data_IF_433938912227
#
_entry.id   IF_433938912227
#
_cell.length_a   1.000
_cell.length_b   1.000
_cell.length_c   1.000
_cell.angle_alpha   90.00
_cell.angle_beta   90.00
_cell.angle_gamma   90.00
#
_symmetry.space_group_name_H-M   'P 1'
#
loop_
_entity.id
_entity.type
_entity.pdbx_description
1 polymer ?
#
# COMPACT_ATOMS: atom_id res chain seq x y z
N UNK A 1 9.36 -9.72 6.59
CA UNK A 1 8.69 -9.40 5.55
C UNK A 1 8.68 -7.68 5.68
N UNK A 2 8.88 -7.59 6.78
CA UNK A 2 8.33 -5.76 6.56
C UNK A 2 9.06 -4.76 5.95
N UNK A 3 10.59 -5.21 5.87
CA UNK A 3 11.32 -4.69 4.43
C UNK A 3 10.98 -4.74 3.41
N UNK A 4 10.58 -6.25 3.11
CA UNK A 4 10.29 -6.80 1.92
C UNK A 4 8.88 -5.62 1.56
N UNK A 5 8.06 -5.92 2.33
CA UNK A 5 6.92 -5.08 1.87
C UNK A 5 6.68 -3.83 1.61
N UNK A 6 7.33 -3.38 2.50
CA UNK A 6 7.38 -1.37 2.77
C UNK A 6 8.27 -1.22 1.31
N UNK A 7 9.70 -1.84 1.02
CA UNK A 7 10.27 -1.46 -0.19
C UNK A 7 10.13 -1.46 -1.06
N UNK A 8 9.39 -3.04 -1.39
CA UNK A 8 8.57 -3.31 -2.55
C UNK A 8 7.44 -2.63 -2.83
N UNK A 9 6.59 -2.39 -1.99
CA UNK A 9 5.09 -1.55 -2.20
C UNK A 9 5.84 -0.18 -2.87
N UNK A 10 6.75 0.50 -2.42
CA UNK A 10 7.04 1.74 -2.49
C UNK A 10 7.72 2.09 -3.84
N UNK A 11 8.39 1.06 -4.72
CA UNK A 11 8.94 0.52 -5.80
C UNK A 11 7.79 1.26 -7.09
N UNK A 12 6.29 1.24 -6.99
CA UNK A 12 5.51 1.53 -7.61
C UNK A 12 4.61 2.85 -7.13
N UNK A 13 4.46 3.52 -7.74
CA UNK A 13 3.07 4.46 -7.34
C UNK A 13 3.66 5.80 -7.05
N UNK A 14 2.77 6.61 -6.91
CA UNK A 14 3.08 7.95 -5.72
C UNK A 14 1.89 8.07 -4.50
N UNK A 15 2.15 8.58 -4.10
CA UNK A 15 1.22 9.43 -2.47
C UNK A 15 0.89 10.71 -3.10
N UNK A 16 -0.73 11.10 -2.75
CA UNK A 16 -0.66 12.45 -3.44
C UNK A 16 -1.43 13.31 -2.08
N UNK A 17 -0.87 14.31 -1.67
CA UNK A 17 -0.71 15.06 -0.76
C UNK A 17 -1.01 17.06 -1.72
N UNK A 18 -1.60 17.03 -2.92
CA UNK A 18 -1.63 18.20 -3.49
C UNK A 18 -1.89 19.39 -2.86
N UNK A 19 -3.22 19.21 -1.97
CA UNK A 19 -4.24 20.44 -1.20
C UNK A 19 -4.05 19.87 -0.13
N UNK A 20 -4.50 20.72 1.20
CA UNK A 20 -4.70 21.09 2.07
C UNK A 20 -5.44 19.90 2.74
N UNK A 21 -5.09 18.99 3.72
CA UNK A 21 -6.39 17.41 4.11
C UNK A 21 -7.91 18.10 4.28
N UNK A 22 -7.24 19.23 5.25
CA UNK A 22 -8.63 20.07 5.97
C UNK A 22 -9.72 20.91 5.16
N UNK A 23 -9.00 21.23 4.31
CA UNK A 23 -9.53 22.10 3.21
C UNK A 23 -10.29 21.41 2.06
N UNK A 24 -10.02 20.11 1.60
CA UNK A 24 -10.13 19.59 0.45
C UNK A 24 -10.73 18.15 0.45
N UNK A 25 -10.60 17.27 1.40
CA UNK A 25 -11.07 16.25 1.59
C UNK A 25 -12.24 16.09 1.91
N UNK A 26 -13.01 15.33 0.99
CA UNK A 26 -14.54 15.54 1.37
C UNK A 26 -14.55 14.28 2.25
N UNK A 27 -16.06 13.45 2.17
CA UNK A 27 -16.93 12.92 3.04
C UNK A 27 -15.81 11.32 2.97
N UNK A 28 -15.44 10.87 4.28
CA UNK A 28 -14.98 9.48 4.55
C UNK A 28 -16.10 8.09 3.74
N UNK A 29 -14.92 7.53 2.65
CA UNK A 29 -15.59 6.81 2.19
C UNK A 29 -16.77 6.07 2.89
N UNK A 30 -16.50 5.43 4.07
CA UNK A 30 -17.28 4.73 4.68
C UNK A 30 -18.78 5.51 5.09
N UNK A 31 -18.52 6.98 4.83
CA UNK A 31 -20.48 7.99 5.19
C UNK A 31 -20.42 8.14 3.77
N UNK A 32 -20.06 7.64 2.58
CA UNK A 32 -20.02 8.17 1.14
C UNK A 32 -21.80 7.20 0.71
N UNK A 33 -22.33 7.88 -0.82
CA UNK A 33 -23.30 6.89 -0.93
C UNK A 33 -22.47 5.39 -1.61
N UNK A 34 -23.19 4.26 -1.70
CA UNK A 34 -23.48 3.07 -2.16
C UNK A 34 -22.51 2.99 -3.23
N UNK A 35 -22.63 3.82 -4.15
CA UNK A 35 -22.05 4.07 -5.58
C UNK A 35 -20.59 4.73 -5.42
N UNK A 36 -19.79 5.54 -4.51
CA UNK A 36 -18.62 5.78 -4.04
C UNK A 36 -17.82 5.06 -3.00
N UNK A 37 -18.51 4.54 -2.33
CA UNK A 37 -18.00 3.36 -1.49
C UNK A 37 -16.49 2.78 -2.02
N UNK A 38 -15.15 2.24 -1.49
CA UNK A 38 -14.29 1.80 -2.69
C UNK A 38 -13.26 2.94 -3.37
N UNK A 39 -13.75 3.65 -3.58
CA UNK A 39 -13.08 5.04 -4.19
C UNK A 39 -12.07 5.97 -3.74
N UNK A 40 -12.21 5.73 -2.25
CA UNK A 40 -11.03 6.28 -1.57
C UNK A 40 -11.78 7.72 -1.13
N UNK A 41 -11.23 8.39 -0.55
CA UNK A 41 -11.44 10.41 -0.07
C UNK A 41 -11.71 10.91 -1.15
N UNK A 42 -12.62 11.67 -2.01
CA UNK A 42 -13.09 12.46 -2.65
C UNK A 42 -12.01 13.67 -2.36
N UNK A 43 -11.76 14.45 -3.31
CA UNK A 43 -11.14 15.72 -3.11
C UNK A 43 -12.26 16.98 -4.14
N UNK A 44 -12.21 17.63 -2.62
CA UNK A 44 -13.33 18.84 -3.37
C UNK A 44 -12.61 19.95 -3.95
N UNK A 45 -11.30 20.14 -3.98
CA UNK A 45 -10.67 21.31 -4.79
C UNK A 45 -10.33 20.53 -5.93
N UNK A 46 -10.32 21.76 -6.46
CA UNK A 46 -9.59 21.55 -8.18
C UNK A 46 -10.51 20.85 -8.81
N UNK A 47 -10.24 19.53 -9.72
CA UNK A 47 -11.03 19.21 -10.50
C UNK A 47 -11.01 17.62 -9.53
N UNK A 48 -10.84 17.72 -8.31
CA UNK A 48 -10.91 16.53 -7.78
C UNK A 48 -10.30 15.23 -7.81
N UNK A 49 -9.70 14.84 -8.79
CA UNK A 49 -9.03 14.20 -8.95
C UNK A 49 -7.12 14.29 -10.47
N UNK A 50 -6.66 13.55 -10.27
CA UNK A 50 -5.69 13.65 -10.98
C UNK A 50 -4.15 14.47 -10.06
N UNK A 51 -3.73 16.04 -10.78
CA UNK A 51 -3.32 16.56 -10.35
C UNK A 51 -3.38 17.18 -8.65
N UNK A 52 -4.84 16.98 -8.12
CA UNK A 52 -5.65 17.58 -7.11
C UNK A 52 -6.40 16.44 -6.53
N UNK A 53 -5.90 15.01 -6.68
CA UNK A 53 -6.23 14.26 -5.74
C UNK A 53 -5.46 14.33 -4.28
N UNK A 54 -6.15 14.16 -3.02
CA UNK A 54 -5.28 14.10 -2.30
C UNK A 54 -5.58 12.71 -1.02
N UNK A 55 -5.16 12.10 -0.73
CA UNK A 55 -5.31 10.76 -0.14
C UNK A 55 -4.53 10.39 1.40
N UNK A 56 -3.01 10.70 1.51
CA UNK A 56 -2.57 10.77 2.41
C UNK A 56 -2.36 11.99 3.05
N UNK A 57 -1.63 12.68 2.63
CA UNK A 57 -1.09 14.40 2.92
C UNK A 57 0.08 14.24 2.17
N UNK A 58 0.78 13.01 1.99
CA UNK A 58 2.12 13.26 1.72
C UNK A 58 2.04 13.31 0.40
N UNK A 59 2.89 13.49 -0.25
CA UNK A 59 3.14 14.27 -2.22
C UNK A 59 4.64 13.60 -2.76
N UNK A 60 4.15 12.44 -3.24
CA UNK A 60 5.54 12.50 -4.36
C UNK A 60 5.72 11.13 -4.64
N UNK A 61 6.71 10.30 -5.11
CA UNK A 61 7.06 8.91 -5.39
C UNK A 61 8.41 8.85 -4.94
N UNK A 62 8.79 7.85 -4.86
CA UNK A 62 10.12 7.32 -3.89
C UNK A 62 11.54 6.96 -4.81
N UNK A 63 10.82 5.93 -6.47
CA UNK A 63 12.26 5.88 -7.12
C UNK A 63 11.93 6.78 -8.35
N UNK A 64 12.54 6.74 -9.22
CA UNK A 64 12.71 7.68 -10.96
C UNK A 64 11.68 6.74 -11.62
N UNK A 65 11.34 5.41 -11.26
CA UNK A 65 10.56 5.07 -12.23
C UNK A 65 9.39 4.06 -11.79
N UNK A 66 8.59 4.97 -11.02
CA UNK A 66 7.30 4.30 -10.24
C UNK A 66 6.28 3.42 -10.70
N UNK A 67 6.14 3.20 -12.40
CA UNK A 67 5.63 2.17 -12.98
C UNK A 67 6.27 1.00 -13.12
N UNK A 68 7.61 0.72 -12.78
CA UNK A 68 8.16 -0.60 -13.02
C UNK A 68 9.18 -0.97 -11.58
N UNK A 69 9.00 -2.52 -11.50
CA UNK A 69 9.74 -3.23 -10.58
C UNK A 69 10.84 -3.18 -10.68
N UNK A 70 11.61 -2.53 -9.34
CA UNK A 70 13.26 -1.53 -9.86
C UNK A 70 13.94 -2.01 -7.99
N UNK A 71 14.76 -1.83 -7.84
CA UNK A 71 15.80 -1.78 -6.79
C UNK A 71 16.08 0.00 -6.43
N UNK A 72 15.37 1.03 -7.47
CA UNK A 72 15.77 2.17 -6.89
C UNK A 72 15.40 2.84 -5.10
N UNK A 73 14.20 2.12 -4.64
CA UNK A 73 14.33 2.55 -3.30
C UNK A 73 15.44 2.31 -2.14
N UNK A 74 15.95 1.44 -2.63
CA UNK A 74 16.86 0.45 -1.32
C UNK A 74 18.38 1.65 -1.96
N UNK A 75 18.64 1.99 -3.09
CA UNK A 75 19.43 3.18 -3.57
C UNK A 75 19.03 4.77 -3.05
N UNK A 76 18.02 5.30 -3.39
CA UNK A 76 17.67 6.24 -2.72
C UNK A 76 17.74 6.15 -1.46
N UNK A 77 17.32 5.20 -0.73
CA UNK A 77 16.95 4.94 0.53
C UNK A 77 19.24 5.37 1.36
N UNK A 78 19.90 4.50 0.68
CA UNK A 78 20.93 4.74 1.49
C UNK A 78 22.04 5.79 0.42
N UNK A 79 22.01 5.91 -0.80
CA UNK A 79 22.51 6.53 -1.71
C UNK A 79 22.27 8.24 -1.40
N UNK A 80 21.12 8.37 -1.00
CA UNK A 80 21.16 10.32 -0.45
C UNK A 80 21.30 10.67 1.10
N UNK A 81 21.36 11.86 1.34
CA UNK A 81 21.46 12.19 2.25
C UNK A 81 19.79 13.14 2.76
N UNK A 82 19.08 12.66 3.55
CA UNK A 82 18.18 13.26 4.25
C UNK A 82 17.86 14.34 4.79
N UNK A 83 16.83 15.50 4.15
CA UNK A 83 16.58 16.49 5.20
C UNK A 83 14.86 16.54 4.92
N UNK A 84 14.75 16.87 6.50
CA UNK A 84 13.00 17.11 6.63
C UNK A 84 12.24 18.16 5.98
N UNK A 85 11.19 18.19 5.17
CA UNK A 85 10.28 18.61 4.28
C UNK A 85 8.65 18.74 4.52
N UNK A 86 7.79 19.02 4.18
CA UNK A 86 6.53 19.35 4.19
C UNK A 86 5.70 19.13 2.76
N UNK A 87 5.19 18.50 2.81
CA UNK A 87 4.18 18.34 1.15
C UNK A 87 3.38 19.24 1.27
N UNK A 88 2.64 19.65 0.10
CA UNK A 88 2.00 20.95 0.11
C UNK A 88 0.56 20.83 0.95
N UNK A 89 0.59 19.82 1.65
CA UNK A 89 -0.61 19.57 2.51
C UNK A 89 -0.14 19.67 3.73
N UNK A 90 0.95 19.53 3.98
CA UNK A 90 1.85 19.84 5.09
C UNK A 90 2.32 18.89 6.09
N UNK A 91 2.01 17.50 5.39
CA UNK A 91 2.52 16.07 6.27
C UNK A 91 4.15 16.67 5.79
N UNK A 92 4.49 16.01 6.67
CA UNK A 92 5.72 15.92 7.15
C UNK A 92 6.56 14.69 5.99
N UNK A 93 7.78 15.10 5.58
CA UNK A 93 8.65 13.86 4.42
C UNK A 93 9.46 14.25 4.85
N UNK A 94 10.41 13.43 3.69
CA UNK A 94 11.83 13.69 3.79
C UNK A 94 12.58 13.36 1.92
N UNK A 95 13.23 14.45 2.00
CA UNK A 95 14.07 15.04 0.50
C UNK A 95 15.33 14.84 0.46
N UNK A 96 16.19 14.30 -0.65
CA UNK A 96 17.23 14.42 -0.18
C UNK A 96 17.88 15.99 -0.31
N UNK A 97 19.16 15.86 0.12
CA UNK A 97 19.92 17.21 0.54
C UNK A 97 20.63 17.53 -0.94
N UNK A 98 20.89 16.15 -2.36
CA UNK A 98 21.60 16.73 -3.15
C UNK A 98 20.47 17.35 -3.95
N UNK A 99 21.10 18.42 -4.86
CA UNK A 99 20.54 19.59 -5.75
C UNK A 99 19.97 18.34 -7.17
N UNK A 100 21.28 17.24 -6.98
CA UNK A 100 21.07 16.47 -8.32
C UNK A 100 19.74 15.87 -8.80
N UNK A 101 19.01 15.44 -7.48
CA UNK A 101 17.83 14.42 -7.27
C UNK A 101 16.81 15.53 -7.44
N UNK A 102 17.12 16.69 -7.87
CA UNK A 102 15.10 17.29 -7.87
C UNK A 102 14.64 17.12 -9.22
N UNK A 103 15.24 16.57 -10.05
CA UNK A 103 14.41 15.98 -11.51
C UNK A 103 14.34 14.47 -11.87
N UNK A 104 14.67 14.21 -10.38
CA UNK A 104 14.71 12.22 -10.86
C UNK A 104 13.41 11.81 -11.23
N UNK A 105 12.28 12.17 -10.21
CA UNK A 105 10.71 11.81 -10.62
C UNK A 105 10.12 12.17 -11.59
N UNK A 106 9.41 11.46 -12.20
CA UNK A 106 8.31 12.20 -13.66
C UNK A 106 7.55 12.58 -12.35
N UNK A 107 6.78 13.74 -13.09
CA UNK A 107 5.33 13.98 -12.40
C UNK A 107 4.68 12.71 -13.05
N UNK A 108 3.37 12.22 -12.18
CA UNK A 108 2.66 11.62 -12.82
C UNK A 108 1.42 11.95 -13.83
N UNK A 109 1.37 13.41 -13.60
CA UNK A 109 -0.47 13.71 -14.47
C UNK A 109 0.38 14.85 -15.90
N UNK A 110 1.53 15.41 -15.35
CA UNK A 110 2.20 16.24 -15.94
C UNK A 110 3.40 16.32 -16.71
N UNK A 111 3.38 15.90 -18.17
CA UNK A 111 4.46 15.41 -19.02
C UNK A 111 5.32 16.77 -19.18
N UNK A 112 6.60 16.07 -18.74
CA UNK A 112 7.98 16.95 -18.53
C UNK A 112 8.30 17.52 -17.30
N UNK A 113 7.26 17.48 -16.10
CA UNK A 113 7.30 18.07 -14.98
C UNK A 113 8.55 16.68 -13.91
N UNK A 114 9.16 17.16 -13.33
CA UNK A 114 10.11 16.24 -12.60
C UNK A 114 9.81 16.85 -10.77
N UNK A 115 10.50 15.61 -10.31
CA UNK A 115 10.71 16.35 -8.80
C UNK A 115 11.36 15.50 -8.31
N UNK A 116 11.64 15.49 -6.92
CA UNK A 116 13.05 14.76 -6.25
C UNK A 116 11.95 13.44 -5.89
N UNK A 117 13.05 12.47 -5.57
CA UNK A 117 12.32 11.31 -4.86
C UNK A 117 12.47 12.02 -2.86
N UNK A 118 11.31 11.22 -2.76
CA UNK A 118 10.36 10.96 -1.48
C UNK A 118 10.93 10.04 -0.10
N UNK A 119 11.24 10.18 0.95
CA UNK A 119 11.27 9.08 1.61
C UNK A 119 9.95 9.71 3.05
N UNK A 120 9.60 8.90 3.80
CA UNK A 120 8.74 8.83 4.88
C UNK A 120 9.25 8.80 5.75
N UNK A 121 9.13 9.27 7.04
CA UNK A 121 9.76 8.95 8.43
C UNK A 121 9.66 7.49 8.55
N UNK A 122 9.24 6.56 8.52
CA UNK A 122 9.28 5.09 8.46
C UNK A 122 9.38 4.42 7.58
N UNK A 123 10.27 4.94 6.34
CA UNK A 123 10.88 3.99 5.64
C UNK A 123 12.44 4.80 5.79
N UNK A 124 12.92 5.80 6.48
CA UNK A 124 13.82 6.01 6.95
C UNK A 124 14.25 5.07 8.24
N UNK A 125 13.32 4.61 8.66
CA UNK A 125 14.04 3.23 10.20
C UNK A 125 14.67 2.26 9.33
N UNK A 126 13.70 1.85 7.85
CA UNK A 126 14.78 0.89 7.08
C UNK A 126 16.29 1.28 7.41
N UNK A 127 16.57 2.57 7.20
CA UNK A 127 18.55 2.78 7.12
C UNK A 127 18.60 2.94 8.72
N UNK A 128 18.00 3.33 9.67
CA UNK A 128 18.99 3.64 10.87
C UNK A 128 18.16 3.03 12.20
N UNK A 129 17.26 2.30 12.05
CA UNK A 129 17.13 0.67 12.69
C UNK A 129 18.58 -0.14 12.69
N UNK A 130 19.15 -0.77 13.76
CA UNK A 130 19.87 -1.89 13.24
C UNK A 130 19.30 -3.01 13.08
N UNK A 131 18.08 -3.71 13.29
CA UNK A 131 17.81 -4.79 12.88
C UNK A 131 17.14 -4.44 11.33
N UNK A 132 16.60 -3.60 11.09
CA UNK A 132 16.06 -3.00 9.83
C UNK A 132 17.01 -3.13 8.53
N UNK A 133 18.48 -2.25 9.29
CA UNK A 133 19.53 -1.78 8.33
C UNK A 133 19.96 -2.97 7.52
N UNK A 134 20.46 -3.71 8.36
CA UNK A 134 20.94 -5.39 7.79
C UNK A 134 20.22 -6.38 7.22
N UNK A 135 18.74 -5.91 7.03
CA UNK A 135 17.99 -6.69 6.21
C UNK A 135 17.95 -5.98 4.67
N UNK A 136 17.61 -4.28 5.13
CA UNK A 136 17.38 -3.32 3.58
C UNK A 136 18.70 -3.64 2.93
N UNK A 137 20.12 -3.68 3.12
CA UNK A 137 21.48 -3.30 2.74
C UNK A 137 21.41 -5.24 2.45
N UNK A 138 20.86 -5.70 2.93
CA UNK A 138 21.04 -7.51 2.24
C UNK A 138 20.25 -7.54 1.02
N UNK A 139 19.36 -6.77 1.11
CA UNK A 139 18.00 -6.84 -0.33
C UNK A 139 18.54 -6.28 -1.14
N UNK A 140 19.11 -5.05 -0.60
CA UNK A 140 20.02 -3.96 -2.09
C UNK A 140 20.90 -4.90 -2.55
N UNK A 141 21.43 -5.32 -1.81
CA UNK A 141 22.93 -6.46 -2.22
C UNK A 141 22.55 -7.12 -3.33
N UNK A 142 21.62 -7.93 -2.90
CA UNK A 142 20.34 -9.35 -3.26
C UNK A 142 19.28 -9.17 -3.88
N UNK A 143 18.98 -8.36 -5.33
CA UNK A 143 17.96 -8.07 -5.89
C UNK A 143 17.03 -9.33 -5.71
N UNK A 144 17.90 -10.47 -6.11
CA UNK A 144 16.75 -11.14 -6.74
C UNK A 144 16.22 -12.05 -5.31
N UNK A 145 16.81 -11.70 -4.00
CA UNK A 145 16.35 -12.07 -2.79
C UNK A 145 15.39 -11.43 -2.28
N UNK A 146 15.25 -10.18 -2.51
CA UNK A 146 14.35 -9.60 -1.97
C UNK A 146 13.41 -9.20 -3.49
N UNK A 147 13.25 -9.36 -4.42
CA UNK A 147 11.92 -9.67 -5.53
C UNK A 147 11.23 -10.98 -4.99
N UNK A 148 11.53 -12.20 -4.25
CA UNK A 148 10.81 -13.25 -3.72
C UNK A 148 10.25 -12.72 -2.36
N UNK A 149 10.90 -12.07 -1.69
CA UNK A 149 10.73 -11.97 -0.32
C UNK A 149 9.23 -10.58 -0.17
N UNK A 150 9.79 -9.85 -1.44
CA UNK A 150 8.39 -8.98 -1.41
C UNK A 150 7.22 -9.66 -2.57
N UNK A 151 7.66 -10.87 -2.97
CA UNK A 151 6.03 -11.47 -3.97
C UNK A 151 5.67 -12.33 -3.04
N UNK A 152 6.22 -12.98 -1.81
CA UNK A 152 6.20 -13.53 -0.58
C UNK A 152 4.98 -12.92 0.07
N UNK A 153 5.62 -11.61 0.73
CA UNK A 153 4.91 -10.44 1.86
C UNK A 153 3.58 -10.13 0.85
N UNK A 154 3.80 -9.79 -0.52
CA UNK A 154 2.58 -9.16 -0.80
C UNK A 154 1.26 -10.28 -1.28
N UNK A 155 1.81 -11.52 -1.72
CA UNK A 155 0.90 -12.34 -1.70
C UNK A 155 0.35 -12.65 -0.14
N UNK A 156 1.21 -12.65 1.01
CA UNK A 156 0.49 -12.76 2.07
C UNK A 156 -0.34 -12.20 2.87
N UNK A 157 -0.24 -10.49 2.21
CA UNK A 157 -0.68 -9.59 2.64
C UNK A 157 -2.23 -9.45 1.83
N UNK A 158 -2.34 -9.50 0.40
CA UNK A 158 -3.68 -9.87 -0.27
C UNK A 158 -4.48 -11.07 -0.19
N UNK A 159 -3.55 -11.66 0.47
CA UNK A 159 -4.82 -13.63 0.16
C UNK A 159 -4.89 -13.69 2.02
N UNK A 160 -4.37 -13.12 2.88
CA UNK A 160 -4.33 -13.70 4.54
C UNK A 160 -5.76 -14.27 4.61
N UNK A 161 -6.68 -13.68 4.40
CA UNK A 161 -8.35 -13.49 4.56
C UNK A 161 -8.91 -13.75 3.00
N UNK A 162 -8.32 -14.59 2.32
CA UNK A 162 -9.03 -15.33 1.13
C UNK A 162 -9.67 -16.33 1.74
N UNK A 163 -9.73 -17.25 2.98
CA UNK A 163 -9.55 -18.79 3.07
C UNK A 163 -8.86 -19.91 2.48
N UNK A 164 -9.02 -20.98 2.17
CA UNK A 164 -8.21 -21.83 2.01
C UNK A 164 -7.91 -21.85 0.68
N UNK A 165 -6.86 -22.42 0.08
CA UNK A 165 -5.89 -22.54 -1.47
C UNK A 165 -7.15 -23.22 -2.36
N UNK A 166 -7.68 -23.57 -1.85
CA UNK A 166 -8.98 -24.20 -2.73
C UNK A 166 -9.76 -23.57 -3.68
N UNK A 167 -9.91 -21.83 -2.49
CA UNK A 167 -10.60 -21.09 -3.23
C UNK A 167 -10.38 -19.94 -4.04
N UNK A 168 -8.83 -20.51 -4.42
CA UNK A 168 -8.23 -19.54 -5.34
C UNK A 168 -8.33 -20.23 -7.00
N UNK A 169 -8.23 -19.42 -7.81
CA UNK A 169 -9.09 -19.43 -9.24
C UNK A 169 -7.49 -18.74 -9.98
N UNK A 170 -7.71 -19.85 -11.69
CA UNK A 170 -6.40 -19.36 -12.48
C UNK A 170 -5.55 -19.96 -12.34
N UNK A 171 -4.32 -19.88 -13.75
CA UNK A 171 -3.26 -20.35 -13.87
C UNK A 171 -2.22 -20.45 -12.77
N UNK A 172 -2.61 -19.09 -12.17
CA UNK A 172 -1.04 -18.15 -11.30
C UNK A 172 -1.63 -18.82 -9.81
N UNK A 173 -1.95 -19.41 -9.67
CA UNK A 173 -2.50 -19.67 -8.61
C UNK A 173 -1.09 -20.70 -7.57
N UNK A 174 -0.19 -19.83 -6.80
CA UNK A 174 1.01 -20.82 -6.61
C UNK A 174 1.18 -21.95 -6.57
N UNK A 175 1.96 -23.13 -6.22
CA UNK A 175 1.83 -24.41 -5.96
C UNK A 175 2.16 -24.42 -4.82
N UNK A 176 3.19 -23.61 -4.17
CA UNK A 176 3.63 -23.46 -2.57
C UNK A 176 2.79 -23.33 -1.97
N UNK A 177 2.34 -24.17 -0.46
CA UNK A 177 1.47 -24.06 0.36
C UNK A 177 2.67 -23.27 1.65
N UNK A 178 2.14 -22.46 2.35
CA UNK A 178 2.58 -21.29 2.87
C UNK A 178 1.23 -21.54 4.30
N UNK A 179 2.22 -21.62 5.67
CA UNK A 179 2.00 -21.93 7.08
C UNK A 179 0.82 -20.91 7.23
N UNK A 180 0.65 -19.57 6.69
CA UNK A 180 -0.27 -18.53 7.25
C UNK A 180 -1.52 -19.54 6.40
N UNK A 181 -1.35 -20.31 5.12
CA UNK A 181 -2.81 -20.27 4.62
C UNK A 181 -3.83 -21.35 5.66
N UNK A 182 -4.84 -21.00 5.98
CA UNK A 182 -5.69 -22.13 6.87
C UNK A 182 -5.80 -23.24 5.60
N UNK A 183 -6.23 -24.53 6.28
CA UNK A 183 -6.43 -25.82 6.12
C UNK A 183 -7.86 -25.69 5.51
N UNK A 184 -8.41 -26.58 4.73
CA UNK A 184 -9.72 -26.53 4.43
C UNK A 184 -10.35 -27.46 5.49
N UNK A 185 -11.08 -26.37 6.12
CA UNK A 185 -11.92 -27.30 7.69
C UNK A 185 -12.69 -28.66 6.84
N UNK A 186 -12.61 -29.73 7.39
CA UNK A 186 -13.40 -30.80 7.69
C UNK A 186 -14.94 -30.62 7.59
N UNK A 187 -15.52 -30.85 6.31
CA UNK A 187 -16.98 -30.60 6.15
C UNK A 187 -17.73 -31.34 7.42
N UNK A 188 -18.73 -30.49 7.83
CA UNK A 188 -19.54 -30.76 9.12
C UNK A 188 -20.08 -32.02 8.26
N UNK A 189 -20.53 -33.32 9.72
CA UNK A 189 -21.61 -34.24 9.34
C UNK A 189 -22.70 -33.88 9.03
N UNK A 190 -22.85 -32.98 9.49
CA UNK A 190 -24.60 -32.82 9.47
C UNK A 190 -24.53 -31.26 8.60
N UNK A 191 -25.05 -31.12 7.26
CA UNK A 191 -25.26 -30.04 6.15
C UNK A 191 -26.33 -29.41 7.00
N UNK A 192 -26.35 -27.72 6.57
CA UNK A 192 -27.14 -26.56 6.98
C UNK A 192 -28.51 -26.93 5.95
N UNK A 193 -29.32 -27.17 6.78
CA UNK A 193 -30.39 -26.87 6.06
C UNK A 193 -31.74 -26.01 6.32
N UNK A 194 -32.75 -26.18 5.35
CA UNK A 194 -33.44 -24.43 5.72
C UNK A 194 -34.03 -24.69 7.15
N UNK A 195 -34.25 -25.44 7.96
CA UNK A 195 -34.64 -24.92 9.12
C UNK A 195 -33.47 -24.22 9.96
N UNK A 196 -31.89 -24.77 9.75
CA UNK A 196 -30.71 -23.97 10.27
C UNK A 196 -31.42 -22.59 9.72
N UNK A 197 -31.13 -22.39 8.70
CA UNK A 197 -30.75 -21.00 8.50
C UNK A 197 -32.44 -20.31 8.60
N UNK A 198 -33.33 -20.59 8.95
CA UNK A 198 -35.04 -20.25 9.42
C UNK A 198 -34.56 -19.68 11.14
N UNK A 199 -33.84 -20.55 11.64
CA UNK A 199 -33.43 -20.29 12.78
C UNK A 199 -32.20 -18.60 13.33
N UNK A 200 -31.22 -18.85 12.50
CA UNK A 200 -30.22 -17.85 12.37
C UNK A 200 -30.77 -16.84 11.77
N UNK A 201 -31.71 -16.80 11.10
CA UNK A 201 -32.18 -15.49 10.43
C UNK A 201 -33.06 -14.98 11.53
N UNK A 202 -33.83 -15.78 12.29
CA UNK A 202 -34.23 -14.91 13.12
C UNK A 202 -33.65 -14.70 14.53
N UNK A 203 -32.46 -15.09 14.78
CA UNK A 203 -31.08 -15.05 15.73
C UNK A 203 -30.72 -13.39 15.25
N UNK A 204 -30.38 -13.50 13.78
CA UNK A 204 -29.53 -11.94 13.17
C UNK A 204 -30.93 -10.77 13.76
N UNK A 205 -32.25 -10.79 13.18
CA UNK A 205 -33.43 -10.49 13.59
C UNK A 205 -33.36 -9.55 14.77
N UNK A 206 -33.46 -10.97 15.88
CA UNK A 206 -33.64 -10.20 17.24
C UNK A 206 -32.38 -9.78 17.83
N UNK A 207 -30.83 -9.83 17.29
CA UNK A 207 -29.93 -9.25 17.69
C UNK A 207 -29.76 -7.87 18.29
N UNK A 208 -31.05 -7.10 17.17
CA UNK A 208 -30.92 -5.96 17.33
C UNK A 208 -29.77 -5.12 16.39
N UNK A 209 -29.06 -5.72 15.74
CA UNK A 209 -27.91 -5.14 15.11
C UNK A 209 -28.56 -4.50 13.58
N UNK A 210 -27.87 -3.19 13.30
CA UNK A 210 -28.35 -2.48 12.16
C UNK A 210 -27.53 -2.68 10.91
N UNK A 211 -27.84 -2.46 9.67
CA UNK A 211 -27.41 -2.71 8.56
C UNK A 211 -25.71 -1.73 8.52
#
# INVERSE_FOLDING_TARGET
ETVALIAGGHTFGKVHGARKVDECVGKEPGGAGLEEQGLGWISECGKGHSEDTVTSGLEGAWPADPARWTHMFFRNLFDFEWKKSKSPAGATQWIPTDPGAASQVPDAHVKGRYHAPIMLTTDLSLRFDPVYEKISRRFRDNPREFERAFARAWFKLTHRDMGPRSRYLGPDVPSEVFRWQDPLPEAPSRRVGRRDIGKLKRQILASGLTV
#
